data_IF_539535689791
#
_entry.id   IF_539535689791
#
_cell.length_a   1.000
_cell.length_b   1.000
_cell.length_c   1.000
_cell.angle_alpha   90.00
_cell.angle_beta   90.00
_cell.angle_gamma   90.00
#
_symmetry.space_group_name_H-M   'P 1'
#
loop_
_entity.id
_entity.type
_entity.pdbx_description
1 polymer ?
#
# COMPACT_ATOMS: atom_id res chain seq x y z
N UNK A 1 -5.64 -28.73 -1.06
CA UNK A 1 -5.99 -27.38 -0.39
C UNK A 1 -6.83 -26.68 -1.70
N UNK A 2 -7.71 -26.06 -1.05
CA UNK A 2 -9.28 -25.13 -1.91
C UNK A 2 -8.04 -23.64 -1.87
N UNK A 3 -8.07 -23.23 -3.09
CA UNK A 3 -8.07 -21.95 -3.36
C UNK A 3 -9.72 -21.48 -3.29
N UNK A 4 -9.45 -20.39 -1.48
CA UNK A 4 -10.65 -19.51 -1.85
C UNK A 4 -11.10 -18.85 -2.71
N UNK A 5 -11.71 -18.34 -3.16
CA UNK A 5 -12.33 -17.28 -4.36
C UNK A 5 -13.44 -16.36 -3.76
N UNK A 6 -13.79 -16.63 -2.38
CA UNK A 6 -14.68 -15.67 -2.04
C UNK A 6 -13.99 -14.68 -2.18
N UNK A 7 -12.74 -14.09 -1.53
CA UNK A 7 -12.32 -13.17 -1.39
C UNK A 7 -12.14 -11.80 -2.30
N UNK A 8 -12.88 -13.09 -3.63
CA UNK A 8 -12.92 -12.19 -5.50
C UNK A 8 -14.49 -11.19 -5.34
N UNK A 9 -14.88 -12.17 -4.72
CA UNK A 9 -16.78 -11.97 -4.84
C UNK A 9 -17.11 -10.91 -3.44
N UNK A 10 -16.50 -10.95 -2.49
CA UNK A 10 -16.51 -10.06 -0.93
C UNK A 10 -16.12 -9.01 -1.19
N UNK A 11 -16.41 -7.23 -0.91
CA UNK A 11 -16.38 -6.31 -0.63
C UNK A 11 -15.07 -5.72 -0.10
N UNK A 12 -14.53 -6.74 1.12
CA UNK A 12 -13.69 -6.74 1.74
C UNK A 12 -12.73 -7.18 1.28
N UNK A 13 -12.65 -8.35 0.70
CA UNK A 13 -11.67 -9.57 0.14
C UNK A 13 -11.33 -8.53 -1.31
N UNK A 14 -12.25 -7.95 -2.22
CA UNK A 14 -11.59 -6.74 -3.34
C UNK A 14 -11.07 -5.82 -3.08
N UNK A 15 -11.24 -4.89 -1.42
CA UNK A 15 -10.32 -3.93 -1.07
C UNK A 15 -8.84 -4.86 -0.46
N UNK A 16 -9.02 -5.61 -0.45
CA UNK A 16 -7.25 -6.05 0.51
C UNK A 16 -6.66 -6.53 -0.71
N UNK A 17 -7.37 -7.47 -1.85
CA UNK A 17 -6.79 -6.97 -3.42
C UNK A 17 -6.39 -5.56 -4.19
N UNK A 18 -6.96 -4.80 -4.17
CA UNK A 18 -6.69 -3.18 -4.53
C UNK A 18 -5.65 -2.70 -4.11
N UNK A 19 -5.59 -3.23 -2.29
CA UNK A 19 -4.06 -2.62 -1.36
C UNK A 19 -3.33 -3.26 -2.38
N UNK A 20 -3.10 -4.53 -2.41
CA UNK A 20 -1.66 -5.04 -3.15
C UNK A 20 -1.51 -5.03 -4.61
N UNK A 21 -2.65 -4.52 -5.55
CA UNK A 21 -2.37 -4.30 -7.09
C UNK A 21 -2.04 -2.98 -7.06
N UNK A 22 -2.62 -1.65 -5.96
CA UNK A 22 -2.04 -0.39 -5.98
C UNK A 22 -0.36 -0.31 -5.37
N UNK A 23 -0.30 -1.48 -4.72
CA UNK A 23 0.91 -1.15 -3.81
C UNK A 23 1.68 -1.67 -4.74
N UNK A 24 1.65 -2.53 -6.04
CA UNK A 24 2.80 -2.99 -6.67
C UNK A 24 2.75 -2.00 -7.66
N UNK A 25 2.21 -1.47 -8.21
CA UNK A 25 2.08 0.04 -9.01
C UNK A 25 2.94 0.98 -8.52
N UNK A 26 2.74 1.08 -7.76
CA UNK A 26 3.47 2.19 -6.46
C UNK A 26 4.98 1.95 -6.30
N UNK A 27 4.87 0.12 -5.96
CA UNK A 27 6.46 0.12 -5.96
C UNK A 27 7.51 0.38 -7.28
N UNK A 28 6.67 -0.35 -8.31
CA UNK A 28 6.79 -0.25 -9.82
C UNK A 28 7.93 1.56 -10.00
N UNK A 29 6.93 2.25 -9.92
CA UNK A 29 7.05 3.74 -10.29
C UNK A 29 8.34 4.38 -9.16
N UNK A 30 8.00 4.46 -8.35
CA UNK A 30 9.17 5.00 -7.42
C UNK A 30 9.81 3.69 -7.09
N UNK A 31 9.93 2.38 -7.58
CA UNK A 31 11.30 2.11 -7.97
C UNK A 31 11.95 2.26 -9.20
N UNK A 32 11.21 2.58 -10.81
CA UNK A 32 11.91 3.16 -11.72
C UNK A 32 12.27 4.71 -11.04
N UNK A 33 11.67 5.43 -10.54
CA UNK A 33 12.12 6.60 -10.41
C UNK A 33 13.37 6.71 -9.61
N UNK A 34 13.88 5.83 -8.29
CA UNK A 34 14.73 5.42 -7.49
C UNK A 34 16.07 5.29 -8.44
N UNK A 35 15.70 4.12 -9.02
CA UNK A 35 17.05 3.55 -10.39
C UNK A 35 17.50 5.07 -10.96
N UNK A 36 17.12 5.85 -11.24
CA UNK A 36 17.25 6.83 -12.11
C UNK A 36 17.55 8.17 -11.44
N UNK A 37 17.00 8.40 -9.63
CA UNK A 37 17.57 9.67 -9.46
C UNK A 37 17.63 9.32 -8.19
N UNK A 38 18.30 10.67 -7.47
CA UNK A 38 19.23 10.77 -6.42
C UNK A 38 18.92 9.56 -5.27
N UNK A 39 19.67 9.36 -4.30
CA UNK A 39 19.70 8.23 -2.81
C UNK A 39 18.44 8.74 -1.78
N UNK A 40 18.01 9.85 -2.13
CA UNK A 40 17.23 10.68 -0.98
C UNK A 40 15.89 10.04 -1.24
N UNK A 41 15.43 9.66 -1.91
CA UNK A 41 14.35 8.99 -1.69
C UNK A 41 13.97 7.21 -1.30
N UNK A 42 15.03 7.24 -0.92
CA UNK A 42 15.15 5.81 -0.43
C UNK A 42 13.68 4.97 0.74
N UNK A 43 13.90 6.31 1.67
CA UNK A 43 12.31 5.84 2.79
C UNK A 43 11.23 5.78 2.26
N UNK A 44 10.83 6.80 1.46
CA UNK A 44 9.41 6.41 0.80
C UNK A 44 9.54 4.72 0.19
N UNK A 45 10.40 4.36 -0.83
CA UNK A 45 11.11 3.47 -1.40
C UNK A 45 10.48 2.12 -0.71
N UNK A 46 11.09 2.18 1.09
CA UNK A 46 11.44 1.24 1.92
C UNK A 46 9.96 1.38 2.47
N UNK A 47 9.38 2.19 2.65
CA UNK A 47 8.25 2.16 2.90
C UNK A 47 7.04 1.34 1.97
N UNK A 48 6.80 1.66 0.97
CA UNK A 48 6.23 0.99 0.17
C UNK A 48 6.43 -0.76 -0.26
N UNK A 49 7.90 -1.01 -0.42
CA UNK A 49 8.28 -2.32 -0.16
C UNK A 49 8.02 -3.40 0.77
N UNK A 50 8.05 -2.59 2.63
CA UNK A 50 7.32 -2.93 3.66
C UNK A 50 5.74 -2.95 3.42
N UNK A 51 4.98 -2.12 3.30
CA UNK A 51 3.58 -2.54 3.29
C UNK A 51 3.55 -3.07 2.51
N UNK A 52 3.74 -3.06 0.87
CA UNK A 52 3.30 -4.52 -0.13
C UNK A 52 3.63 -5.74 0.27
N UNK A 53 4.70 -5.94 0.81
CA UNK A 53 4.95 -7.29 1.50
C UNK A 53 4.08 -7.95 2.29
N UNK A 54 3.71 -7.25 3.22
CA UNK A 54 2.52 -7.07 4.26
C UNK A 54 1.39 -7.86 3.66
N UNK A 55 0.95 -6.89 3.23
CA UNK A 55 -0.15 -6.89 2.41
C UNK A 55 -0.40 -8.11 1.63
N UNK A 56 0.59 -8.65 0.75
CA UNK A 56 0.79 -9.46 -0.12
C UNK A 56 0.69 -10.80 0.87
N UNK A 57 1.38 -10.46 1.73
CA UNK A 57 1.07 -11.72 2.52
C UNK A 57 0.20 -11.88 3.31
N UNK A 58 -0.76 -10.85 3.93
CA UNK A 58 -1.95 -11.29 4.44
C UNK A 58 -3.27 -11.69 2.96
N UNK A 59 -2.97 -11.34 2.36
CA UNK A 59 -4.24 -11.73 1.22
C UNK A 59 -3.36 -13.18 0.50
N UNK A 60 -2.25 -13.38 0.57
CA UNK A 60 -1.87 -14.97 0.38
C UNK A 60 -2.32 -16.03 1.53
N UNK A 61 -2.37 -15.38 2.65
CA UNK A 61 -2.97 -16.01 3.81
C UNK A 61 -4.55 -16.07 3.92
N UNK A 62 -5.50 -15.32 3.78
CA UNK A 62 -6.69 -15.43 2.82
C UNK A 62 -6.87 -16.64 2.05
N UNK A 63 -6.29 -16.02 0.76
CA UNK A 63 -6.49 -17.05 -0.43
C UNK A 63 -5.95 -18.57 -0.23
N UNK A 64 -5.15 -18.34 0.76
CA UNK A 64 -4.96 -20.01 1.21
C UNK A 64 -5.71 -20.40 2.39
N UNK A 65 -7.06 -20.31 2.89
CA UNK A 65 -7.34 -20.47 3.98
C UNK A 65 -6.28 -20.26 5.17
N UNK A 66 -5.39 -19.80 5.38
CA UNK A 66 -4.26 -20.00 6.38
C UNK A 66 -4.84 -18.98 7.86
N UNK A 67 -5.57 -17.89 7.16
CA UNK A 67 -5.51 -16.72 7.28
C UNK A 67 -7.74 -16.87 7.59
N UNK A 68 -8.68 -16.83 8.68
CA UNK A 68 -9.75 -16.35 8.98
C UNK A 68 -10.02 -15.30 9.34
N UNK A 69 -10.91 -14.92 8.35
CA UNK A 69 -11.17 -13.32 8.26
C UNK A 69 -12.37 -13.09 9.08
N UNK A 70 -12.85 -13.77 9.67
CA UNK A 70 -14.03 -13.64 10.71
C UNK A 70 -14.04 -13.94 12.32
N UNK A 71 -12.45 -13.91 12.91
CA UNK A 71 -11.74 -13.98 13.58
C UNK A 71 -11.44 -12.38 14.31
N UNK A 72 -12.26 -11.97 15.21
CA UNK A 72 -12.12 -10.85 16.16
C UNK A 72 -10.77 -10.10 16.40
N UNK A 73 -9.59 -10.83 15.79
CA UNK A 73 -8.50 -10.69 16.89
C UNK A 73 -7.53 -10.42 15.65
N UNK A 74 -8.06 -11.07 14.15
CA UNK A 74 -7.23 -10.82 12.91
C UNK A 74 -8.13 -9.39 12.55
N UNK A 75 -9.02 -9.31 12.51
CA UNK A 75 -9.66 -8.13 12.04
C UNK A 75 -9.26 -6.64 12.83
N UNK A 76 -8.72 -6.87 14.28
CA UNK A 76 -7.87 -5.69 14.82
C UNK A 76 -6.87 -5.94 14.50
N UNK A 77 -6.07 -6.37 14.15
CA UNK A 77 -4.93 -6.76 13.35
C UNK A 77 -4.30 -6.27 12.04
N UNK A 78 -5.80 -6.42 11.09
CA UNK A 78 -5.93 -5.94 9.86
C UNK A 78 -6.09 -4.49 10.25
N UNK A 79 -6.69 -4.02 11.01
CA UNK A 79 -7.04 -2.26 11.16
C UNK A 79 -5.70 -1.49 11.27
N UNK A 80 -5.28 -2.56 12.70
CA UNK A 80 -3.93 -1.36 13.49
C UNK A 80 -2.58 -1.65 12.02
N UNK A 81 -2.42 -2.93 11.64
CA UNK A 81 -1.67 -2.73 10.72
C UNK A 81 -2.28 -1.39 8.79
N UNK A 82 -3.55 -1.73 8.74
CA UNK A 82 -3.42 -0.97 7.63
C UNK A 82 -3.80 0.54 7.98
N UNK A 83 -4.07 0.84 9.26
CA UNK A 83 -3.59 2.34 9.73
C UNK A 83 -2.59 2.86 9.77
N UNK A 84 -1.64 2.09 10.67
CA UNK A 84 -0.25 2.49 10.44
C UNK A 84 0.68 2.28 9.20
N UNK A 85 0.50 1.54 8.58
CA UNK A 85 0.80 1.53 7.07
C UNK A 85 0.36 3.05 6.24
N UNK A 86 -1.29 3.51 6.48
CA UNK A 86 -1.29 4.57 5.99
C UNK A 86 -0.73 5.89 6.14
N UNK A 87 -0.56 6.03 7.66
CA UNK A 87 0.52 6.91 8.23
C UNK A 87 2.09 7.29 8.29
N UNK A 88 2.51 5.90 7.70
CA UNK A 88 3.80 5.99 7.52
C UNK A 88 4.21 6.23 5.87
N UNK A 89 2.21 5.75 4.94
CA UNK A 89 3.07 6.07 3.43
C UNK A 89 2.91 7.75 3.30
N UNK A 90 1.53 8.42 3.86
CA UNK A 90 1.06 9.31 3.89
C UNK A 90 2.60 10.39 4.81
N UNK A 91 3.22 9.53 5.57
CA UNK A 91 4.52 10.60 6.14
C UNK A 91 5.70 10.84 5.23
N UNK A 92 5.91 9.93 4.12
CA UNK A 92 7.29 9.55 3.72
C UNK A 92 6.75 10.14 2.52
N UNK A 93 5.55 10.18 2.11
CA UNK A 93 5.36 10.39 0.12
C UNK A 93 4.99 11.89 0.83
N UNK A 94 4.72 12.28 1.88
CA UNK A 94 4.70 13.95 2.23
C UNK A 94 6.49 14.54 1.92
N UNK A 95 6.89 13.81 3.05
CA UNK A 95 8.61 14.00 2.15
C UNK A 95 9.32 13.49 1.28
N UNK A 96 8.80 13.17 -0.09
CA UNK A 96 8.92 12.39 -1.06
C UNK A 96 8.59 13.58 -2.20
N UNK A 97 7.18 14.71 -1.64
CA UNK A 97 6.75 15.35 -2.62
C UNK A 97 7.65 16.61 -2.27
N UNK A 98 8.13 17.00 -0.81
CA UNK A 98 9.40 18.11 -0.70
C UNK A 98 10.72 17.88 -1.36
N UNK A 99 10.97 16.77 -1.43
CA UNK A 99 12.14 16.39 -2.38
C UNK A 99 11.84 16.37 -4.21
N UNK A 100 10.62 16.72 -4.46
CA UNK A 100 10.10 16.76 -5.56
C UNK A 100 10.02 18.29 -6.39
N UNK A 101 10.00 18.99 -4.93
CA UNK A 101 9.37 20.37 -4.85
C UNK A 101 10.98 21.38 -4.81
N UNK A 102 11.49 20.51 -3.87
CA UNK A 102 13.34 21.38 -4.00
C UNK A 102 13.90 20.90 -5.16
N UNK A 103 13.53 19.54 -5.80
CA UNK A 103 15.37 19.01 -6.15
C UNK A 103 14.72 18.76 -8.27
N UNK A 104 13.38 18.66 -8.05
CA UNK A 104 12.86 18.34 -9.28
C UNK A 104 12.82 18.35 -10.39
N UNK A 105 13.90 19.62 -10.71
CA UNK A 105 13.93 20.20 -12.27
C UNK A 105 15.03 19.13 -12.78
N UNK A 106 14.28 18.54 -13.76
CA UNK A 106 15.19 17.42 -14.73
C UNK A 106 14.42 16.27 -15.37
N UNK A 107 15.10 15.03 -16.14
CA UNK A 107 14.66 14.14 -16.61
C UNK A 107 14.09 13.26 -15.68
N UNK A 108 13.06 12.39 -15.54
CA UNK A 108 12.36 11.53 -14.76
C UNK A 108 10.99 12.43 -13.67
N UNK A 109 10.93 14.09 -14.02
CA UNK A 109 10.28 14.60 -12.93
C UNK A 109 8.37 14.60 -13.46
N UNK A 110 7.98 13.81 -14.31
CA UNK A 110 6.81 13.80 -14.61
C UNK A 110 6.71 11.55 -13.74
N UNK A 111 7.37 11.22 -13.94
CA UNK A 111 7.28 9.89 -13.22
C UNK A 111 7.63 10.13 -11.65
N UNK A 112 7.78 10.87 -11.33
CA UNK A 112 8.42 11.56 -9.78
C UNK A 112 6.83 11.82 -9.48
N UNK A 113 6.54 12.83 -10.27
CA UNK A 113 4.50 13.53 -9.67
C UNK A 113 3.80 11.89 -9.99
N UNK A 114 3.99 10.75 -10.88
CA UNK A 114 3.39 10.17 -11.09
C UNK A 114 3.16 9.21 -9.98
N UNK A 115 4.79 8.42 -9.28
CA UNK A 115 4.28 7.96 -8.30
C UNK A 115 3.97 8.56 -7.25
N UNK A 116 4.55 9.61 -6.82
CA UNK A 116 3.66 10.65 -5.66
C UNK A 116 2.12 10.48 -5.57
N UNK A 117 1.52 10.60 -6.99
CA UNK A 117 -0.21 10.24 -7.19
C UNK A 117 -0.37 9.04 -6.37
N UNK A 118 0.44 8.00 -7.06
CA UNK A 118 0.27 7.17 -6.60
C UNK A 118 0.49 6.08 -5.52
N UNK A 119 1.32 6.78 -4.81
CA UNK A 119 1.37 7.45 -3.37
C UNK A 119 0.34 7.55 -2.26
N UNK A 120 -0.19 8.76 -2.72
CA UNK A 120 -1.65 9.23 -1.73
C UNK A 120 -2.14 8.12 -2.24
N UNK A 121 -2.59 8.02 -3.12
CA UNK A 121 -3.64 6.69 -3.62
C UNK A 121 -3.61 5.17 -3.22
N UNK A 122 -2.07 4.84 -2.77
CA UNK A 122 -1.76 3.76 -1.98
C UNK A 122 -2.42 4.27 -0.68
N UNK A 123 -1.97 5.29 0.20
CA UNK A 123 -2.05 5.52 1.32
C UNK A 123 -3.52 5.41 1.41
N UNK A 124 -4.11 6.43 0.54
CA UNK A 124 -6.02 6.38 0.60
C UNK A 124 -6.50 5.30 1.00
N UNK A 125 -6.17 3.79 0.46
CA UNK A 125 -6.90 2.84 0.11
C UNK A 125 -6.51 2.18 1.67
N UNK A 126 -5.13 1.91 2.00
CA UNK A 126 -5.29 2.05 3.52
C UNK A 126 -5.70 2.39 4.27
N UNK A 127 -6.20 3.58 4.41
CA UNK A 127 -6.64 4.42 5.14
C UNK A 127 -8.13 3.96 4.56
N UNK A 128 -8.58 3.65 3.67
CA UNK A 128 -10.42 3.61 3.39
C UNK A 128 -10.60 1.84 4.14
N UNK A 129 -9.17 1.16 4.43
CA UNK A 129 -9.99 -0.17 4.49
C UNK A 129 -9.95 -0.65 6.59
N UNK A 130 -9.35 0.26 6.84
CA UNK A 130 -9.89 -0.30 8.72
C UNK A 130 -10.85 0.75 8.29
N UNK A 131 -11.11 1.92 8.23
CA UNK A 131 -13.15 2.65 8.07
C UNK A 131 -13.91 1.39 7.60
N UNK A 132 -13.83 0.76 6.64
CA UNK A 132 -15.01 -0.25 6.91
C UNK A 132 -14.86 -1.57 6.92
N UNK A 133 -13.83 -1.66 7.73
CA UNK A 133 -13.46 -2.93 9.09
C UNK A 133 -14.45 -2.21 10.07
N UNK A 134 -14.43 -0.78 10.49
CA UNK A 134 -14.79 -0.38 11.40
C UNK A 134 -16.68 -0.38 11.70
N UNK A 135 -16.97 0.14 10.26
CA UNK A 135 -18.22 0.02 9.85
C UNK A 135 -18.80 -1.01 9.64
N UNK A 136 -17.98 -2.12 9.60
CA UNK A 136 -19.14 -3.51 9.34
C UNK A 136 -19.17 -4.58 10.13
N UNK A 137 -18.79 -3.45 11.80
CA UNK A 137 -19.04 -4.35 13.74
C UNK A 137 -20.44 -3.28 13.98
#
# INVERSE_FOLDING_TARGET
>A
MSINIDIIFDYLGRLKLVTVVVGFLDLLLIGYSYYNTDARDQAFLSAVVVCFVFSFLLVLGVVLEYVVVSDFFIRIVEMVFHSAACLLLLGTDTFFLISILKHGKGENFGIRILAMMFGYLNSAVYGYLPWTLVKST
#
